data_IF_311548202792
#
_entry.id   IF_311548202792
#
_cell.length_a   1.000
_cell.length_b   1.000
_cell.length_c   1.000
_cell.angle_alpha   90.00
_cell.angle_beta   90.00
_cell.angle_gamma   90.00
#
_symmetry.space_group_name_H-M   'P 1'
#
loop_
_entity.id
_entity.type
_entity.pdbx_description
1 polymer ?
#
# COMPACT_ATOMS: atom_id res chain seq x y z
N UNK A 1 5.38 16.96 -3.85
CA UNK A 1 6.46 16.13 -3.77
C UNK A 1 7.11 15.87 -2.68
N UNK A 2 7.41 14.89 -1.89
CA UNK A 2 8.48 14.38 -0.78
C UNK A 2 8.27 12.77 -0.24
N UNK A 3 9.15 12.68 0.87
CA UNK A 3 8.82 11.40 1.44
C UNK A 3 8.85 11.65 2.95
N UNK A 4 8.74 10.78 3.47
CA UNK A 4 8.79 9.99 5.26
C UNK A 4 9.39 8.58 5.28
N UNK A 5 10.76 8.95 5.23
CA UNK A 5 11.49 8.07 6.00
C UNK A 5 11.21 7.06 6.92
N UNK A 6 10.93 7.35 8.13
CA UNK A 6 10.10 6.83 9.15
C UNK A 6 8.95 6.06 8.84
N UNK A 7 8.35 6.51 7.78
CA UNK A 7 7.07 5.64 7.44
C UNK A 7 7.25 5.11 6.02
N UNK A 8 8.33 4.80 5.48
CA UNK A 8 8.41 4.38 4.31
C UNK A 8 7.22 4.66 3.24
N UNK A 9 6.95 6.26 3.22
CA UNK A 9 6.32 6.70 2.21
C UNK A 9 6.76 7.94 1.50
N UNK A 10 6.23 7.61 0.16
CA UNK A 10 6.51 8.88 -0.45
C UNK A 10 5.40 9.25 -1.12
N UNK A 11 5.23 10.95 -1.63
CA UNK A 11 4.02 10.79 -2.79
C UNK A 11 4.53 12.45 -3.87
N UNK A 12 4.23 11.46 -4.81
CA UNK A 12 4.97 11.41 -6.36
C UNK A 12 3.89 12.31 -6.82
N UNK A 13 4.09 12.94 -8.00
CA UNK A 13 3.02 14.14 -8.95
C UNK A 13 3.45 13.57 -10.30
N UNK A 14 2.33 12.99 -11.02
CA UNK A 14 2.66 12.95 -12.14
C UNK A 14 2.74 14.15 -13.47
N UNK A 15 3.68 13.90 -13.91
CA UNK A 15 3.56 15.36 -14.69
C UNK A 15 2.88 14.74 -16.22
N UNK A 16 2.34 15.94 -16.80
CA UNK A 16 0.78 15.49 -18.15
C UNK A 16 -0.26 14.37 -17.58
N UNK A 17 -0.67 14.07 -16.51
CA UNK A 17 -1.73 12.65 -16.41
C UNK A 17 -2.90 13.48 -16.61
N UNK A 18 -3.51 12.52 -17.46
CA UNK A 18 -5.08 12.90 -17.65
C UNK A 18 -5.76 11.71 -17.85
N UNK A 19 -7.19 11.39 -17.69
CA UNK A 19 -7.59 10.39 -18.10
C UNK A 19 -7.38 9.17 -16.68
N UNK A 20 -6.82 9.47 -15.38
CA UNK A 20 -6.93 8.62 -14.28
C UNK A 20 -8.13 8.13 -13.51
N UNK A 21 -8.62 7.36 -13.04
CA UNK A 21 -9.28 7.30 -12.00
C UNK A 21 -8.68 6.70 -10.99
N UNK A 22 -8.73 7.74 -10.17
CA UNK A 22 -7.68 7.00 -8.48
C UNK A 22 -9.09 6.01 -7.73
N UNK A 23 -8.01 5.10 -6.93
CA UNK A 23 -8.81 4.52 -6.02
C UNK A 23 -9.37 4.93 -4.83
N UNK A 24 -10.51 4.35 -4.51
CA UNK A 24 -11.23 5.05 -3.21
C UNK A 24 -10.52 4.82 -2.12
N UNK A 25 -10.34 5.01 -1.43
CA UNK A 25 -9.42 4.49 0.30
C UNK A 25 -10.22 3.76 0.95
N UNK A 26 -10.10 2.90 1.71
CA UNK A 26 -11.22 2.42 2.56
C UNK A 26 -10.27 2.86 4.16
N UNK A 27 -11.49 2.88 4.85
CA UNK A 27 -11.00 2.86 6.48
C UNK A 27 -10.02 1.74 7.20
N UNK A 28 -8.71 1.72 7.49
CA UNK A 28 -8.42 0.84 7.85
C UNK A 28 -9.35 -0.16 9.16
N UNK A 29 -9.18 1.41 10.21
CA UNK A 29 -9.99 1.23 11.48
C UNK A 29 -10.71 -0.09 11.58
N UNK A 30 -11.75 0.04 11.03
CA UNK A 30 -12.79 -1.34 10.53
C UNK A 30 -12.43 -2.65 10.07
N UNK A 31 -11.09 -3.09 9.52
CA UNK A 31 -10.68 -3.61 9.07
C UNK A 31 -10.28 -5.21 10.06
N UNK A 32 -10.95 -6.37 10.13
CA UNK A 32 -10.52 -7.20 11.31
C UNK A 32 -9.47 -8.45 10.46
N UNK A 33 -9.22 -9.17 11.70
CA UNK A 33 -8.42 -10.50 11.28
C UNK A 33 -8.59 -11.64 10.39
N UNK A 34 -8.21 -11.59 9.62
CA UNK A 34 -9.59 -12.68 9.21
C UNK A 34 -10.19 -12.29 7.97
N UNK A 35 -10.13 -11.21 7.40
CA UNK A 35 -10.64 -10.20 5.99
C UNK A 35 -10.04 -10.39 4.90
N UNK A 36 -10.43 -10.76 4.08
CA UNK A 36 -9.92 -11.44 2.43
C UNK A 36 -9.34 -10.21 2.58
N UNK A 37 -8.12 -10.39 1.81
CA UNK A 37 -7.07 -9.78 1.11
C UNK A 37 -6.74 -9.86 -0.52
N UNK A 38 -6.79 -8.70 -1.22
CA UNK A 38 -5.49 -8.78 -2.33
C UNK A 38 -4.69 -8.07 -2.00
N UNK A 39 -3.24 -8.33 -2.25
CA UNK A 39 -2.13 -7.43 -2.63
C UNK A 39 -1.84 -7.16 -4.36
N UNK A 40 -1.91 -6.11 -4.90
CA UNK A 40 -1.38 -5.69 -6.25
C UNK A 40 0.03 -4.90 -6.29
N UNK A 41 1.13 -6.23 -7.31
CA UNK A 41 1.93 -5.22 -7.30
C UNK A 41 2.67 -6.20 -8.26
N UNK A 42 4.05 -5.96 -8.02
CA UNK A 42 4.99 -6.61 -9.17
C UNK A 42 6.32 -6.87 -8.58
N UNK A 43 6.29 -8.26 -7.69
CA UNK A 43 7.30 -8.64 -7.26
C UNK A 43 8.19 -9.61 -8.55
N UNK A 44 9.49 -9.11 -8.15
CA UNK A 44 10.96 -9.48 -9.21
C UNK A 44 10.73 -8.59 -10.51
N UNK A 45 9.76 -7.72 -10.78
CA UNK A 45 9.64 -6.95 -12.06
C UNK A 45 8.51 -7.54 -12.60
N UNK A 46 7.91 -8.47 -12.47
CA UNK A 46 6.66 -9.17 -13.17
C UNK A 46 5.59 -8.07 -13.09
N UNK A 47 5.41 -7.10 -14.04
CA UNK A 47 4.25 -6.52 -13.66
C UNK A 47 3.02 -7.36 -13.42
N UNK A 48 2.00 -6.41 -13.41
CA UNK A 48 0.28 -7.41 -12.96
C UNK A 48 0.20 -8.69 -12.13
N UNK A 49 1.14 -8.22 -11.22
CA UNK A 49 0.95 -9.60 -10.27
C UNK A 49 -0.64 -9.41 -9.38
N UNK A 50 -1.32 -10.27 -9.32
CA UNK A 50 -2.32 -10.14 -8.45
C UNK A 50 -2.26 -11.46 -6.94
N UNK A 51 -2.12 -11.55 -5.79
CA UNK A 51 -2.11 -12.39 -4.75
C UNK A 51 -3.42 -12.24 -3.82
N UNK A 52 -4.34 -13.12 -3.43
CA UNK A 52 -4.63 -13.21 -2.54
C UNK A 52 -4.30 -13.80 -1.12
N UNK A 53 -5.04 -13.25 0.04
CA UNK A 53 -4.90 -14.04 1.74
C UNK A 53 -5.58 -13.15 2.09
N UNK A 54 -5.10 -13.14 3.75
CA UNK A 54 -6.30 -12.46 4.35
C UNK A 54 -5.64 -11.66 5.65
N UNK A 55 -6.10 -10.52 6.20
CA UNK A 55 -5.88 -10.02 7.32
C UNK A 55 -5.43 -11.08 8.62
N UNK A 56 -3.44 -10.83 8.51
CA UNK A 56 -3.18 -12.14 9.82
C UNK A 56 -3.32 -11.29 11.14
N UNK A 57 -2.66 -10.26 11.11
CA UNK A 57 -2.42 -9.28 12.71
C UNK A 57 -2.78 -8.03 12.04
N UNK A 58 -3.42 -7.32 13.29
CA UNK A 58 -3.18 -5.44 13.42
C UNK A 58 -2.07 -5.32 14.41
N UNK A 59 -1.72 -3.58 13.87
CA UNK A 59 -0.83 -3.52 14.91
C UNK A 59 0.39 -4.08 15.00
N UNK A 60 0.84 -4.47 14.03
CA UNK A 60 2.03 -4.97 14.45
C UNK A 60 3.24 -4.08 14.31
N UNK A 61 4.28 -3.92 15.38
CA UNK A 61 5.12 -2.93 15.49
C UNK A 61 6.13 -3.09 14.11
N UNK A 62 6.49 -1.89 13.52
CA UNK A 62 7.00 -2.25 12.28
C UNK A 62 8.31 -1.33 12.24
N UNK A 63 9.87 -1.71 12.36
CA UNK A 63 11.03 -0.97 12.21
C UNK A 63 10.65 -0.29 11.59
N UNK A 64 10.81 1.32 11.64
CA UNK A 64 10.89 2.13 10.86
C UNK A 64 12.57 2.61 11.12
N UNK A 65 13.52 2.78 10.79
CA UNK A 65 15.09 3.46 10.89
C UNK A 65 15.01 5.25 10.84
N UNK A 66 14.69 5.52 11.53
CA UNK A 66 14.98 7.22 11.61
C UNK A 66 16.61 6.77 10.77
N UNK A 67 16.87 7.55 10.07
CA UNK A 67 18.15 7.74 9.64
C UNK A 67 18.46 9.00 10.89
#
# INVERSE_FOLDING_TARGET
IGHAQGYDVAVIKLKNASGLKPLVLGDSDRTAVGDSTIAIGAPFGLSNTVTTGIVSAKDRPVASSDG
#
